data_IF_463268263381
#
_entry.id   IF_463268263381
#
_cell.length_a   1.000
_cell.length_b   1.000
_cell.length_c   1.000
_cell.angle_alpha   90.00
_cell.angle_beta   90.00
_cell.angle_gamma   90.00
#
_symmetry.space_group_name_H-M   'P 1'
#
loop_
_entity.id
_entity.type
_entity.pdbx_description
1 polymer ?
#
# COMPACT_ATOMS: atom_id res chain seq x y z
N UNK A 1 13.78 5.94 49.69
CA UNK A 1 13.00 5.12 48.36
C UNK A 1 14.53 4.86 47.44
N UNK A 2 14.11 3.72 47.31
CA UNK A 2 15.26 2.75 46.39
C UNK A 2 15.71 2.91 45.48
N UNK A 3 17.04 3.56 44.77
CA UNK A 3 17.40 3.78 43.79
C UNK A 3 16.72 2.88 42.37
N UNK A 4 16.35 1.64 42.45
CA UNK A 4 15.80 1.41 41.29
C UNK A 4 14.32 1.83 41.45
N UNK A 5 13.84 2.31 41.88
CA UNK A 5 12.29 2.81 42.31
C UNK A 5 12.32 4.26 41.39
N UNK A 6 13.70 5.07 42.14
CA UNK A 6 13.86 6.41 41.28
C UNK A 6 14.43 6.68 40.20
N UNK A 7 15.03 5.27 39.62
CA UNK A 7 15.41 5.18 38.50
C UNK A 7 14.38 4.57 37.17
N UNK A 8 13.36 4.31 38.17
CA UNK A 8 12.41 3.24 37.30
C UNK A 8 11.18 4.68 36.90
N UNK A 9 10.99 5.45 38.08
CA UNK A 9 9.78 6.78 37.90
C UNK A 9 10.73 7.76 36.57
N UNK A 10 11.81 7.62 36.59
CA UNK A 10 12.25 8.49 35.78
C UNK A 10 12.37 7.86 34.10
N UNK A 11 12.22 6.24 34.19
CA UNK A 11 12.14 5.60 32.58
C UNK A 11 10.63 5.98 32.36
N UNK A 12 9.77 6.03 33.54
CA UNK A 12 8.16 5.94 33.25
C UNK A 12 8.19 7.24 32.40
N UNK A 13 8.60 8.48 33.08
CA UNK A 13 8.20 9.84 32.92
C UNK A 13 9.28 10.09 30.71
N UNK A 14 10.25 9.44 31.09
CA UNK A 14 10.78 9.85 29.39
C UNK A 14 10.01 9.23 28.59
N UNK A 15 9.26 7.23 28.67
CA UNK A 15 9.01 7.30 28.09
C UNK A 15 7.57 7.63 27.84
N UNK A 16 6.88 8.35 28.79
CA UNK A 16 5.43 8.92 28.72
C UNK A 16 5.47 9.95 27.96
N UNK A 17 6.91 10.73 27.87
CA UNK A 17 7.08 12.11 26.96
C UNK A 17 6.96 11.66 25.78
N UNK A 18 7.79 10.84 25.39
CA UNK A 18 8.11 10.02 24.19
C UNK A 18 6.45 9.67 23.35
N UNK A 19 5.97 9.01 24.25
CA UNK A 19 4.55 8.36 23.35
C UNK A 19 3.62 9.35 23.31
N UNK A 20 3.48 11.14 23.89
CA UNK A 20 2.43 11.93 23.90
C UNK A 20 2.89 12.44 21.92
N UNK A 21 4.60 12.95 22.37
CA UNK A 21 5.33 13.15 20.56
C UNK A 21 4.72 11.83 19.52
N UNK A 22 5.30 11.01 19.74
CA UNK A 22 4.81 9.71 18.72
C UNK A 22 2.85 10.01 18.60
N UNK A 23 2.20 10.15 19.55
CA UNK A 23 0.66 10.45 19.39
C UNK A 23 0.63 11.85 18.51
N UNK A 24 1.04 12.34 18.95
CA UNK A 24 0.89 13.65 18.00
C UNK A 24 1.75 14.32 16.61
N UNK A 25 2.00 13.19 16.44
CA UNK A 25 3.08 12.68 15.01
C UNK A 25 1.89 11.75 14.29
N UNK A 26 1.67 10.96 15.15
CA UNK A 26 0.68 10.39 14.05
C UNK A 26 -0.99 11.13 13.80
N UNK A 27 -1.44 11.45 14.82
CA UNK A 27 -2.99 12.86 14.46
C UNK A 27 -2.93 13.64 13.44
N UNK A 28 -1.34 13.82 13.48
CA UNK A 28 -0.72 14.86 12.28
C UNK A 28 -1.21 13.78 10.75
N UNK A 29 -0.53 13.09 10.59
CA UNK A 29 -0.50 12.06 9.85
C UNK A 29 -2.16 11.82 9.30
N UNK A 30 -2.42 11.42 10.22
CA UNK A 30 -4.17 10.91 9.59
C UNK A 30 -5.09 12.36 9.62
N UNK A 31 -4.78 13.43 9.70
CA UNK A 31 -5.40 14.64 9.05
C UNK A 31 -4.79 15.05 7.91
N UNK A 32 -3.55 15.32 7.99
CA UNK A 32 -3.17 14.95 6.24
C UNK A 32 -3.90 14.48 5.15
N UNK A 33 -4.03 12.96 5.56
CA UNK A 33 -4.86 11.99 4.74
C UNK A 33 -6.07 12.44 4.65
N UNK A 34 -7.00 12.47 5.63
CA UNK A 34 -7.76 13.16 5.65
C UNK A 34 -8.49 14.26 4.42
N UNK A 35 -7.28 15.23 5.15
CA UNK A 35 -7.06 16.14 3.87
C UNK A 35 -6.79 16.30 2.42
N UNK A 36 -6.16 14.96 2.46
CA UNK A 36 -5.98 14.93 1.09
C UNK A 36 -7.48 14.29 0.33
N UNK A 37 -7.91 13.22 1.21
CA UNK A 37 -8.83 12.40 0.81
C UNK A 37 -9.94 13.73 0.22
N UNK A 38 -10.21 14.32 1.35
CA UNK A 38 -11.22 15.33 0.97
C UNK A 38 -11.00 16.30 -0.03
N UNK A 39 -9.88 16.61 -0.25
CA UNK A 39 -9.58 17.60 -1.47
C UNK A 39 -9.82 16.91 -2.77
N UNK A 40 -9.53 16.00 -2.99
CA UNK A 40 -9.61 14.58 -4.19
C UNK A 40 -10.68 14.18 -4.07
N UNK A 41 -11.68 14.56 -3.12
CA UNK A 41 -13.09 13.29 -3.10
C UNK A 41 -14.13 13.25 -4.50
N UNK A 42 -13.78 13.71 -5.60
CA UNK A 42 -14.27 13.83 -6.62
C UNK A 42 -13.37 13.41 -8.05
N UNK A 43 -11.95 12.75 -7.40
CA UNK A 43 -10.95 12.24 -8.43
C UNK A 43 -10.44 10.99 -7.77
N UNK A 44 -9.70 9.82 -8.87
CA UNK A 44 -9.63 8.62 -8.65
C UNK A 44 -8.56 8.23 -7.58
N UNK A 45 -8.39 7.94 -5.98
CA UNK A 45 -7.69 7.85 -5.39
C UNK A 45 -6.50 6.65 -5.75
N UNK A 46 -5.62 6.22 -5.60
CA UNK A 46 -4.78 5.39 -5.83
C UNK A 46 -3.83 5.17 -4.92
N UNK A 47 -3.50 4.11 -4.49
CA UNK A 47 -2.46 3.55 -3.67
C UNK A 47 -2.03 2.66 -4.55
N UNK A 48 -0.40 2.78 -4.22
CA UNK A 48 0.47 2.29 -4.70
C UNK A 48 1.78 1.90 -4.12
N UNK A 49 2.04 0.59 -4.14
CA UNK A 49 3.28 -0.26 -3.14
C UNK A 49 4.00 -0.26 -4.08
N UNK A 50 5.23 0.29 -4.14
CA UNK A 50 6.44 0.52 -5.38
C UNK A 50 7.37 1.13 -5.27
N UNK A 51 8.28 1.28 -5.74
CA UNK A 51 9.64 2.47 -6.35
C UNK A 51 9.51 2.37 -7.91
N UNK A 52 10.33 3.95 -8.11
CA UNK A 52 10.47 3.95 -9.69
C UNK A 52 9.03 4.36 -10.11
N UNK A 53 7.78 4.82 -9.43
CA UNK A 53 6.65 4.83 -9.86
C UNK A 53 6.21 5.63 -10.76
N UNK A 54 6.08 5.83 -12.05
CA UNK A 54 5.57 6.46 -13.05
C UNK A 54 4.21 7.00 -13.08
N UNK A 55 3.47 7.24 -13.93
CA UNK A 55 1.99 7.74 -14.04
C UNK A 55 1.96 8.16 -15.28
N UNK A 56 1.48 7.41 -16.63
CA UNK A 56 1.34 8.49 -17.75
C UNK A 56 2.28 8.82 -18.98
N UNK A 57 3.94 8.06 -18.31
CA UNK A 57 5.45 7.98 -18.76
C UNK A 57 5.70 9.41 -17.81
N UNK A 58 4.82 9.96 -16.65
CA UNK A 58 6.08 10.71 -15.74
C UNK A 58 5.93 10.46 -14.23
N UNK A 59 7.45 11.02 -13.91
CA UNK A 59 7.64 10.47 -12.39
C UNK A 59 5.94 10.94 -11.35
N UNK A 60 5.97 9.53 -10.43
CA UNK A 60 4.48 9.92 -9.31
C UNK A 60 5.04 11.49 -8.55
N UNK A 61 6.07 11.89 -8.36
CA UNK A 61 6.38 13.13 -7.83
C UNK A 61 5.72 14.51 -8.20
N UNK A 62 5.23 14.43 -9.17
CA UNK A 62 4.75 15.54 -10.44
C UNK A 62 3.28 15.70 -10.15
N UNK A 63 2.87 14.20 -9.39
CA UNK A 63 0.97 14.62 -8.83
C UNK A 63 1.04 15.16 -7.64
N UNK A 64 -0.64 14.79 -7.24
CA UNK A 64 -0.75 15.21 -6.02
C UNK A 64 -0.75 13.93 -5.23
N UNK A 65 0.15 14.31 -4.85
CA UNK A 65 0.29 12.66 -4.02
C UNK A 65 0.72 13.13 -2.19
N UNK A 66 0.05 11.80 -2.00
CA UNK A 66 0.49 11.65 -0.49
C UNK A 66 1.33 10.59 0.28
N UNK A 67 1.71 10.33 1.15
CA UNK A 67 2.59 9.06 2.02
C UNK A 67 1.72 8.34 2.63
N UNK A 68 0.77 6.95 2.42
CA UNK A 68 0.05 6.59 3.60
C UNK A 68 1.37 5.17 4.35
N UNK A 69 0.60 4.21 4.99
CA UNK A 69 1.43 3.60 5.63
C UNK A 69 2.28 2.81 5.31
N UNK A 70 3.16 2.10 5.43
CA UNK A 70 4.03 1.25 5.32
C UNK A 70 5.05 1.68 3.65
N UNK A 71 4.67 2.70 3.46
CA UNK A 71 5.74 3.33 2.20
C UNK A 71 4.90 3.46 1.05
N UNK A 72 3.47 3.29 1.12
CA UNK A 72 2.42 3.53 0.24
C UNK A 72 2.43 5.18 -0.07
N UNK A 73 2.30 5.30 -1.39
CA UNK A 73 1.81 6.24 -2.26
C UNK A 73 0.70 6.22 -2.67
N UNK A 74 0.24 7.56 -2.55
CA UNK A 74 -0.91 7.87 -2.90
C UNK A 74 -1.36 8.94 -3.68
N UNK A 75 -1.86 8.55 -4.78
CA UNK A 75 -2.18 9.45 -5.66
C UNK A 75 -3.36 10.19 -6.31
N UNK A 76 -4.01 11.43 -6.93
CA UNK A 76 -4.95 11.59 -7.27
C UNK A 76 -4.67 11.86 -8.39
N UNK A 77 -5.73 11.35 -9.49
CA UNK A 77 -6.06 11.21 -10.99
C UNK A 77 -7.10 11.59 -11.26
N UNK A 78 -7.39 12.19 -12.86
CA UNK A 78 -8.81 12.70 -13.01
C UNK A 78 -9.12 11.27 -13.46
N UNK A 79 -10.17 11.48 -13.72
CA UNK A 79 -11.58 9.73 -14.21
C UNK A 79 -10.66 9.65 -15.50
N UNK A 80 -10.60 8.49 -16.18
CA UNK A 80 -9.70 8.12 -17.19
C UNK A 80 -9.29 6.74 -17.55
N UNK A 81 -8.18 6.78 -18.59
CA UNK A 81 -7.23 5.70 -19.05
C UNK A 81 -6.48 6.04 -18.11
N UNK A 82 -5.57 5.81 -17.44
CA UNK A 82 -3.59 5.69 -17.12
C UNK A 82 -3.07 4.72 -17.18
N UNK A 83 -1.76 4.97 -17.37
CA UNK A 83 -1.00 4.22 -17.57
C UNK A 83 0.21 3.90 -16.25
N UNK A 84 0.43 3.48 -15.78
CA UNK A 84 1.53 2.79 -14.48
C UNK A 84 2.47 1.89 -14.71
N UNK A 85 3.68 2.69 -14.37
CA UNK A 85 5.09 2.06 -14.49
C UNK A 85 5.73 1.68 -13.21
N UNK A 86 6.24 0.33 -12.73
CA UNK A 86 7.41 0.52 -11.82
C UNK A 86 7.43 -0.78 -11.24
N UNK A 87 8.46 -0.38 -10.05
CA UNK A 87 8.87 -2.35 -9.47
C UNK A 87 8.03 -1.95 -7.44
N UNK A 88 6.99 -3.13 -8.42
CA UNK A 88 6.09 -3.09 -7.14
C UNK A 88 6.29 -3.80 -6.30
N UNK A 89 6.29 -3.44 -4.67
CA UNK A 89 7.01 -4.65 -3.68
C UNK A 89 5.66 -4.79 -2.72
N UNK A 90 5.77 -5.94 -1.90
CA UNK A 90 4.94 -6.03 -1.09
C UNK A 90 5.68 -7.21 0.06
N UNK A 91 5.02 -7.78 1.41
CA UNK A 91 6.03 -8.56 2.35
C UNK A 91 4.65 -9.55 2.42
N UNK A 92 5.46 -10.76 2.27
CA UNK A 92 4.83 -12.07 2.49
C UNK A 92 5.59 -12.75 3.75
N UNK A 93 4.80 -13.95 3.87
CA UNK A 93 5.45 -14.66 5.28
C UNK A 93 5.57 -15.85 4.46
N UNK A 94 6.53 -16.10 4.74
CA UNK A 94 7.71 -17.68 3.35
C UNK A 94 6.94 -18.97 4.33
N UNK A 95 7.70 -19.73 3.17
CA UNK A 95 7.31 -21.37 4.27
C UNK A 95 8.11 -21.65 5.67
N UNK A 96 9.60 -20.81 5.79
CA UNK A 96 10.19 -21.19 7.31
C UNK A 96 9.54 -19.92 8.17
N UNK A 97 8.27 -19.38 7.72
CA UNK A 97 7.48 -18.34 8.89
C UNK A 97 8.08 -16.98 9.25
N UNK A 98 9.49 -16.59 7.76
CA UNK A 98 10.09 -15.53 8.08
C UNK A 98 9.42 -14.61 7.03
N UNK A 99 9.42 -13.97 7.53
CA UNK A 99 8.82 -12.62 6.25
C UNK A 99 9.90 -12.56 4.82
N UNK A 100 9.12 -12.58 4.16
CA UNK A 100 9.68 -12.43 2.82
C UNK A 100 9.56 -11.15 2.30
N UNK A 101 10.35 -10.48 1.31
CA UNK A 101 9.84 -9.39 0.73
C UNK A 101 10.01 -9.91 -0.99
N UNK A 102 8.47 -9.88 -1.38
CA UNK A 102 8.45 -9.59 -2.82
C UNK A 102 8.38 -8.90 -3.63
N UNK A 103 9.12 -8.96 -5.05
CA UNK A 103 9.10 -7.63 -5.83
C UNK A 103 9.12 -8.17 -7.52
N UNK A 104 8.67 -7.43 -7.86
CA UNK A 104 8.06 -7.25 -9.48
C UNK A 104 9.35 -7.07 -10.10
N UNK A 105 9.70 -7.61 -11.22
CA UNK A 105 10.09 -6.41 -12.18
C UNK A 105 9.70 -5.26 -12.66
N UNK A 106 10.03 -4.32 -13.58
CA UNK A 106 9.61 -3.15 -13.72
C UNK A 106 8.13 -3.42 -14.33
N UNK A 107 7.04 -3.25 -14.14
CA UNK A 107 5.62 -3.73 -14.77
C UNK A 107 5.18 -2.39 -14.90
N UNK A 108 4.66 -2.82 -16.43
CA UNK A 108 4.06 -1.48 -16.91
C UNK A 108 1.99 -2.12 -16.74
N UNK A 109 1.37 -1.35 -17.03
CA UNK A 109 0.08 -1.73 -17.10
C UNK A 109 -0.77 -0.17 -17.50
N UNK A 110 -1.92 -0.56 -17.84
CA UNK A 110 -3.02 0.51 -18.07
C UNK A 110 -4.61 -0.13 -17.04
N UNK A 111 -5.11 1.06 -16.54
CA UNK A 111 -6.20 1.03 -15.87
C UNK A 111 -7.32 2.01 -16.22
N UNK A 112 -8.44 1.89 -16.15
CA UNK A 112 -9.67 3.35 -16.56
C UNK A 112 -9.91 3.40 -14.82
N UNK A 113 -9.99 4.51 -15.04
CA UNK A 113 -10.01 4.86 -13.12
C UNK A 113 -11.58 6.28 -13.62
N UNK A 114 -12.38 5.55 -12.61
CA UNK A 114 -13.56 6.56 -11.85
C UNK A 114 -13.29 7.90 -10.99
N UNK A 115 -13.86 8.65 -11.29
CA UNK A 115 -13.75 10.03 -10.13
C UNK A 115 -14.54 9.11 -8.98
N UNK A 116 -13.64 9.94 -7.72
CA UNK A 116 -14.90 9.64 -6.35
C UNK A 116 -14.42 7.84 -5.90
N UNK A 117 -13.70 7.13 -6.76
CA UNK A 117 -13.14 5.73 -6.26
C UNK A 117 -12.01 6.16 -5.54
N UNK A 118 -11.84 4.68 -4.48
CA UNK A 118 -10.52 4.31 -4.52
C UNK A 118 -10.17 3.10 -4.86
N UNK A 119 -8.52 2.99 -5.52
CA UNK A 119 -8.64 2.18 -6.02
C UNK A 119 -7.06 1.59 -5.26
N UNK A 120 -6.49 0.03 -5.15
CA UNK A 120 -5.47 -0.09 -4.10
C UNK A 120 -4.72 -1.42 -5.67
N UNK A 121 -3.35 -0.86 -5.80
CA UNK A 121 -2.79 -1.66 -6.63
C UNK A 121 -1.88 -2.75 -5.78
N UNK A 122 -1.69 -3.98 -5.88
CA UNK A 122 -1.14 -4.93 -4.77
C UNK A 122 -0.91 -6.17 -5.06
N UNK A 123 0.50 -6.43 -4.82
CA UNK A 123 0.53 -7.80 -4.87
C UNK A 123 0.29 -8.72 -4.28
N UNK A 124 -0.13 -10.43 -4.21
CA UNK A 124 -0.62 -11.34 -3.61
C UNK A 124 -0.03 -12.36 -3.95
N UNK A 125 0.54 -13.12 -3.41
CA UNK A 125 1.62 -14.36 -3.06
C UNK A 125 1.36 -15.64 -3.64
N UNK A 126 -0.40 -15.56 -4.44
CA UNK A 126 -1.13 -16.57 -4.82
C UNK A 126 -1.50 -16.54 -6.46
N UNK A 127 -1.99 -17.75 -7.64
CA UNK A 127 -2.20 -16.86 -8.51
C UNK A 127 -3.55 -16.47 -8.87
N UNK A 128 -3.48 -15.72 -10.28
CA UNK A 128 -5.06 -15.19 -10.35
C UNK A 128 -5.53 -16.17 -10.52
N UNK A 129 -6.02 -17.59 -10.72
CA UNK A 129 -7.10 -18.69 -10.41
C UNK A 129 -7.20 -18.95 -9.17
N UNK A 130 -6.22 -19.12 -7.77
CA UNK A 130 -6.33 -18.99 -6.43
C UNK A 130 -7.07 -17.74 -6.10
N UNK A 131 -6.77 -16.34 -6.51
CA UNK A 131 -7.46 -15.02 -6.39
C UNK A 131 -8.75 -15.10 -6.78
N UNK A 132 -9.40 -15.64 -7.60
CA UNK A 132 -10.92 -15.92 -8.11
C UNK A 132 -11.26 -17.05 -7.13
N UNK A 133 -11.02 -17.86 -7.25
CA UNK A 133 -11.15 -18.72 -6.39
C UNK A 133 -11.85 -18.21 -4.64
N UNK A 134 -10.67 -17.76 -4.35
CA UNK A 134 -10.67 -17.27 -3.12
C UNK A 134 -11.78 -16.27 -2.73
N UNK A 135 -11.84 -15.27 -3.73
CA UNK A 135 -13.22 -14.27 -3.45
C UNK A 135 -14.72 -14.46 -4.10
N UNK A 136 -14.41 -15.90 -4.85
CA UNK A 136 -15.58 -16.64 -4.67
C UNK A 136 -16.11 -17.34 -3.51
N UNK A 137 -15.04 -17.75 -2.70
CA UNK A 137 -14.90 -18.52 -1.59
C UNK A 137 -15.79 -18.12 -0.33
N UNK A 138 -14.95 -16.97 0.13
CA UNK A 138 -15.12 -15.72 1.11
C UNK A 138 -15.66 -14.50 0.46
N UNK A 139 -16.06 -14.62 -0.61
CA UNK A 139 -16.39 -12.92 -0.77
C UNK A 139 -15.56 -11.68 -0.71
N UNK A 140 -16.02 -10.64 -1.70
CA UNK A 140 -14.82 -9.68 -1.43
C UNK A 140 -15.61 -8.51 -1.29
N UNK A 141 -15.22 -7.53 -0.58
CA UNK A 141 -15.50 -6.00 -0.77
C UNK A 141 -15.07 -5.06 -1.49
N UNK A 142 -13.77 -5.64 -2.06
CA UNK A 142 -13.24 -4.75 -3.28
C UNK A 142 -13.66 -5.18 -4.47
N UNK A 143 -13.83 -4.78 -5.96
CA UNK A 143 -13.60 -5.27 -7.05
C UNK A 143 -12.39 -5.23 -8.13
N UNK A 144 -11.72 -6.44 -8.31
CA UNK A 144 -10.57 -6.26 -9.36
C UNK A 144 -11.18 -5.90 -10.36
N UNK A 145 -10.32 -5.06 -11.11
CA UNK A 145 -10.16 -4.27 -12.39
C UNK A 145 -9.41 -5.04 -13.40
N UNK A 146 -8.36 -5.27 -12.47
CA UNK A 146 -7.33 -5.70 -12.92
C UNK A 146 -6.43 -7.04 -12.32
N UNK A 147 -6.40 -8.13 -12.85
CA UNK A 147 -5.33 -8.95 -12.57
C UNK A 147 -4.34 -9.67 -13.01
N UNK A 148 -2.86 -9.07 -12.89
CA UNK A 148 -2.10 -9.86 -14.27
C UNK A 148 -0.96 -10.68 -13.25
N UNK A 149 -1.04 -11.96 -13.93
CA UNK A 149 -0.25 -13.00 -13.55
C UNK A 149 1.64 -11.99 -13.34
N UNK A 150 2.37 -12.65 -12.32
CA UNK A 150 3.63 -12.44 -12.00
C UNK A 150 4.53 -13.38 -12.25
N UNK A 151 5.75 -13.38 -13.21
CA UNK A 151 6.57 -13.99 -12.94
C UNK A 151 7.58 -13.86 -11.98
N UNK A 152 7.28 -14.04 -10.66
CA UNK A 152 7.83 -13.78 -9.41
C UNK A 152 9.18 -14.91 -9.20
N UNK A 153 10.73 -13.65 -9.05
CA UNK A 153 11.92 -14.10 -8.79
C UNK A 153 12.45 -15.15 -8.06
N UNK A 154 13.16 -15.94 -8.71
CA UNK A 154 13.87 -17.15 -7.61
C UNK A 154 13.87 -17.50 -6.42
N UNK A 155 14.20 -16.24 -5.75
CA UNK A 155 14.43 -16.09 -4.02
C UNK A 155 12.85 -16.32 -3.75
N UNK A 156 12.09 -16.18 -4.04
CA UNK A 156 10.54 -16.59 -3.35
C UNK A 156 10.12 -17.84 -3.86
N UNK A 157 10.07 -18.43 -2.63
CA UNK A 157 10.06 -20.45 -2.80
C UNK A 157 8.77 -20.32 -3.45
N UNK A 158 7.29 -19.01 -3.73
CA UNK A 158 6.00 -19.22 -4.14
C UNK A 158 6.23 -19.20 -5.37
N UNK A 159 5.92 -20.16 -6.62
CA UNK A 159 5.94 -20.01 -7.87
C UNK A 159 4.70 -19.33 -8.52
N UNK A 160 3.87 -18.65 -7.93
CA UNK A 160 2.85 -18.05 -8.18
C UNK A 160 2.30 -17.01 -7.56
N UNK A 161 1.97 -15.56 -8.21
CA UNK A 161 1.60 -14.51 -7.87
C UNK A 161 0.64 -13.21 -8.44
N UNK A 162 0.19 -12.47 -7.91
CA UNK A 162 -0.44 -11.39 -9.03
C UNK A 162 -0.18 -10.37 -8.87
N UNK A 163 -0.41 -9.09 -9.78
CA UNK A 163 -0.74 -8.03 -8.74
C UNK A 163 -2.28 -7.80 -9.45
N UNK A 164 -2.96 -7.39 -8.79
CA UNK A 164 -4.33 -7.15 -8.52
C UNK A 164 -4.67 -5.41 -8.29
N UNK A 165 -5.16 -5.03 -9.19
CA UNK A 165 -5.91 -3.55 -9.10
C UNK A 165 -7.12 -3.65 -8.76
N UNK A 166 -7.52 -3.49 -7.61
CA UNK A 166 -9.15 -3.11 -6.68
C UNK A 166 -9.53 -1.90 -6.61
N UNK A 167 -10.74 -1.95 -6.94
CA UNK A 167 -11.64 -1.14 -6.62
C UNK A 167 -12.33 -1.14 -5.29
N UNK A 168 -12.37 -0.17 -4.65
CA UNK A 168 -12.96 -0.16 -2.82
C UNK A 168 -14.56 0.21 -3.40
N UNK A 169 -15.25 -0.49 -3.44
CA UNK A 169 -17.23 0.07 -3.67
C UNK A 169 -17.96 1.27 -2.69
#
# INVERSE_FOLDING_TARGET
>A
MNNTILIVAVVVVIWAVLFVIMMSFNKKRQAKANEFNNNNKDRAIVHLYGKNLKIDGNDISQFDTTTGESMEKVVALDAGKHSFEGVFETTAVGAAGKNINIKTENLQFEVDLQGGHTYSAGIYDYSPEDRERYIKEYGSRVKDILVMPLSLYKESDYAAGCLAVTCDK
#
